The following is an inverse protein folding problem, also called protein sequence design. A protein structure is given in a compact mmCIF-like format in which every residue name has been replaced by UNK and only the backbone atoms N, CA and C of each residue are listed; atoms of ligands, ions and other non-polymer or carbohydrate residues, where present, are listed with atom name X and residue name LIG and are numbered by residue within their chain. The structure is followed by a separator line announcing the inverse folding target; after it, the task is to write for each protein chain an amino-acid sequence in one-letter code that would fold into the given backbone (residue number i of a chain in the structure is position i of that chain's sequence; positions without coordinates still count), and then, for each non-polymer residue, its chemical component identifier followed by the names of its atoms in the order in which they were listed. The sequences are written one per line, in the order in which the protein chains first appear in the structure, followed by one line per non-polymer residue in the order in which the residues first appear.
data_IF_482560168157
#
_entry.id   IF_482560168157
#
_cell.length_a   1.000
_cell.length_b   1.000
_cell.length_c   1.000
_cell.angle_alpha   90.00
_cell.angle_beta   90.00
_cell.angle_gamma   90.00
#
_symmetry.space_group_name_H-M   'P 1'
#
loop_
_entity.id
_entity.type
_entity.pdbx_description
1 polymer ?
#
# COMPACT_ATOMS: atom_id res chain seq x y z
N UNK A 1 32.29 -30.70 -5.43
CA UNK A 1 32.00 -29.81 -6.54
C UNK A 1 31.09 -30.09 -7.19
N UNK A 2 29.84 -29.42 -6.86
CA UNK A 2 29.07 -29.18 -7.85
C UNK A 2 28.43 -27.93 -7.69
N UNK A 3 28.60 -27.43 -9.54
CA UNK A 3 28.18 -26.42 -9.98
C UNK A 3 26.79 -26.69 -10.22
N UNK A 4 25.95 -25.56 -9.40
CA UNK A 4 24.56 -25.78 -9.38
C UNK A 4 24.37 -24.91 -11.01
N UNK A 5 24.44 -25.17 -12.40
CA UNK A 5 24.00 -24.23 -12.97
C UNK A 5 22.71 -23.58 -13.45
N UNK A 6 22.29 -22.59 -12.96
CA UNK A 6 20.89 -21.93 -13.48
C UNK A 6 20.73 -21.40 -14.55
N UNK A 7 19.65 -22.26 -15.20
CA UNK A 7 19.08 -22.19 -16.23
C UNK A 7 18.34 -21.40 -16.46
N UNK A 8 18.56 -20.18 -17.16
CA UNK A 8 18.09 -18.81 -17.25
C UNK A 8 17.13 -18.95 -18.61
N UNK A 9 15.57 -19.62 -18.06
CA UNK A 9 14.79 -19.13 -19.19
C UNK A 9 14.47 -18.04 -19.64
N UNK A 10 14.42 -17.23 -20.19
CA UNK A 10 13.95 -16.00 -20.83
C UNK A 10 12.54 -16.17 -21.78
N UNK A 11 11.10 -16.45 -20.94
CA UNK A 11 9.93 -16.27 -21.27
C UNK A 11 9.20 -14.90 -21.59
N UNK A 12 9.40 -14.04 -22.89
CA UNK A 12 8.38 -13.04 -23.20
C UNK A 12 7.85 -12.33 -21.71
N UNK A 13 8.46 -10.82 -21.24
CA UNK A 13 7.96 -9.99 -20.50
C UNK A 13 7.75 -10.18 -18.94
N UNK A 14 7.58 -11.09 -18.14
CA UNK A 14 7.77 -10.79 -16.69
C UNK A 14 8.98 -11.52 -16.08
N UNK A 15 9.60 -10.65 -15.61
CA UNK A 15 10.86 -10.38 -14.61
C UNK A 15 9.99 -11.34 -13.60
N UNK A 16 10.04 -12.56 -13.26
CA UNK A 16 9.90 -13.20 -11.77
C UNK A 16 10.84 -12.72 -11.16
N UNK A 17 10.20 -11.86 -10.13
CA UNK A 17 11.33 -11.60 -8.90
C UNK A 17 11.75 -12.61 -8.12
N UNK A 18 13.19 -12.81 -8.26
CA UNK A 18 13.46 -13.97 -8.14
C UNK A 18 13.03 -14.02 -6.00
N UNK A 19 13.78 -15.40 -5.81
CA UNK A 19 13.45 -15.53 -4.14
C UNK A 19 14.38 -14.30 -3.73
N UNK A 20 14.02 -13.54 -2.55
CA UNK A 20 13.99 -12.61 -1.75
C UNK A 20 15.71 -13.26 -1.28
N UNK A 21 16.97 -13.15 -1.90
CA UNK A 21 18.10 -13.32 -1.50
C UNK A 21 17.84 -12.95 0.67
N UNK A 22 18.87 -14.21 1.06
CA UNK A 22 18.95 -13.59 2.49
C UNK A 22 20.00 -12.95 2.99
N UNK A 23 20.60 -13.02 2.20
CA UNK A 23 22.02 -11.78 2.46
C UNK A 23 21.84 -10.71 2.00
N UNK A 24 21.24 -10.23 0.94
CA UNK A 24 21.17 -8.83 0.12
C UNK A 24 19.61 -8.37 0.71
N UNK A 25 19.50 -7.24 0.76
CA UNK A 25 18.21 -6.26 1.30
C UNK A 25 18.49 -5.26 0.31
N UNK A 26 17.16 -4.90 -0.19
CA UNK A 26 17.11 -3.37 -0.91
C UNK A 26 15.53 -3.29 -1.19
N UNK A 27 15.63 -2.20 -1.72
CA UNK A 27 14.38 -1.89 -1.96
C UNK A 27 13.19 -2.60 -2.82
N UNK A 28 12.07 -3.43 -2.56
CA UNK A 28 11.73 -4.48 -3.19
C UNK A 28 11.24 -4.14 -4.48
N UNK A 29 10.69 -2.45 -4.14
CA UNK A 29 9.78 -1.62 -5.16
C UNK A 29 10.61 -1.02 -6.54
N UNK A 30 11.84 -1.12 -6.07
CA UNK A 30 13.07 -0.57 -7.34
C UNK A 30 13.02 0.87 -6.62
N UNK A 31 13.74 1.63 -7.48
CA UNK A 31 14.09 3.19 -7.63
C UNK A 31 13.81 3.87 -8.44
N UNK A 32 13.82 5.48 -8.21
CA UNK A 32 13.77 6.33 -8.98
C UNK A 32 15.35 6.55 -9.47
N UNK A 33 15.43 6.92 -10.65
CA UNK A 33 16.23 7.27 -11.77
C UNK A 33 17.44 8.53 -10.72
N UNK A 34 16.91 9.09 -10.41
CA UNK A 34 17.51 10.34 -9.76
C UNK A 34 18.00 10.44 -8.18
N UNK A 35 17.20 9.16 -7.66
CA UNK A 35 17.40 9.05 -6.12
C UNK A 35 18.58 8.45 -5.38
N UNK A 36 18.76 8.54 -4.41
CA UNK A 36 19.30 7.55 -3.70
C UNK A 36 19.26 6.16 -4.15
N UNK A 37 20.61 5.42 -4.15
CA UNK A 37 20.17 3.68 -4.65
C UNK A 37 21.32 2.90 -3.66
N UNK A 38 20.77 1.97 -2.24
CA UNK A 38 21.65 1.83 -1.29
C UNK A 38 20.92 0.14 -1.42
N UNK A 39 22.26 -0.41 -1.04
CA UNK A 39 21.08 -1.91 -0.96
C UNK A 39 22.28 -2.37 0.68
N UNK A 40 21.53 -3.31 1.34
CA UNK A 40 22.50 -3.82 2.81
C UNK A 40 23.15 -5.09 2.28
N UNK A 41 24.09 -5.60 2.94
CA UNK A 41 24.58 -6.93 2.59
C UNK A 41 24.37 -7.69 4.08
N UNK A 42 24.11 -8.62 4.51
CA UNK A 42 23.40 -9.33 6.11
C UNK A 42 24.78 -9.44 7.06
N UNK A 43 25.98 -10.55 5.91
CA UNK A 43 26.82 -11.41 5.90
C UNK A 43 28.20 -10.89 5.20
N UNK A 44 29.11 -11.50 5.92
CA UNK A 44 30.59 -11.15 5.58
C UNK A 44 31.66 -9.96 5.21
N UNK A 45 32.28 -10.16 5.02
CA UNK A 45 32.95 -9.05 3.88
C UNK A 45 32.89 -8.67 2.88
N UNK A 46 32.66 -7.93 2.29
CA UNK A 46 32.16 -7.23 1.03
C UNK A 46 33.62 -6.31 0.35
N UNK A 47 34.44 -6.84 -1.00
CA UNK A 47 35.26 -6.29 -1.41
C UNK A 47 35.11 -5.14 -2.31
N UNK A 48 34.01 -6.03 -3.44
CA UNK A 48 33.19 -5.32 -4.13
C UNK A 48 31.71 -6.10 -5.08
N UNK A 49 30.97 -5.07 -5.52
CA UNK A 49 29.85 -5.95 -5.96
C UNK A 49 29.90 -5.06 -7.02
N UNK A 50 28.93 -5.05 -8.14
CA UNK A 50 28.73 -5.21 -9.34
C UNK A 50 27.46 -5.24 -10.04
N UNK A 51 27.01 -4.44 -10.82
CA UNK A 51 25.80 -4.32 -11.03
C UNK A 51 25.05 -4.83 -12.81
N UNK A 52 24.48 -5.79 -12.85
CA UNK A 52 24.42 -6.25 -14.06
C UNK A 52 23.11 -6.10 -14.89
N UNK A 53 22.93 -5.38 -16.52
CA UNK A 53 21.95 -5.24 -16.94
C UNK A 53 20.91 -6.46 -17.00
N UNK A 54 19.81 -6.57 -16.85
CA UNK A 54 18.92 -7.78 -16.48
C UNK A 54 18.76 -8.28 -18.37
N UNK A 55 18.46 -7.36 -18.89
CA UNK A 55 18.21 -7.99 -20.47
C UNK A 55 19.44 -8.32 -21.77
N UNK A 56 21.00 -7.63 -21.10
CA UNK A 56 21.63 -7.61 -21.85
C UNK A 56 22.67 -9.10 -21.46
N UNK A 57 22.50 -8.47 -19.71
CA UNK A 57 23.78 -9.69 -19.15
C UNK A 57 24.98 -8.71 -19.08
N UNK A 58 25.06 -7.38 -19.53
CA UNK A 58 26.09 -6.63 -19.72
C UNK A 58 26.65 -6.44 -17.88
N UNK A 59 27.63 -5.94 -17.35
CA UNK A 59 28.11 -5.15 -16.64
C UNK A 59 27.92 -3.80 -16.57
N UNK A 60 27.39 -3.23 -15.61
CA UNK A 60 27.03 -1.83 -16.25
C UNK A 60 27.33 -0.94 -15.09
N UNK A 61 27.80 -1.56 -14.04
CA UNK A 61 28.67 -0.76 -12.81
C UNK A 61 29.38 -2.45 -12.09
N UNK A 62 30.59 -1.43 -11.35
CA UNK A 62 30.93 -1.61 -10.29
C UNK A 62 31.41 -1.04 -9.60
N UNK A 63 31.00 -1.74 -8.18
CA UNK A 63 31.29 -0.80 -6.83
C UNK A 63 32.13 -1.29 -5.63
N UNK A 64 32.94 -0.32 -4.42
CA UNK A 64 32.94 -1.18 -3.35
C UNK A 64 32.30 -0.82 -2.33
N UNK A 65 32.23 -1.22 -1.55
CA UNK A 65 31.03 -1.07 -0.36
C UNK A 65 31.72 0.39 0.75
N UNK A 66 30.60 0.93 0.31
CA UNK A 66 30.38 2.29 1.15
C UNK A 66 31.00 2.38 2.61
N UNK A 67 30.21 1.89 3.48
CA UNK A 67 30.73 1.50 4.99
C UNK A 67 30.35 0.39 5.69
N UNK A 68 30.72 0.10 7.29
CA UNK A 68 29.86 -0.43 7.83
C UNK A 68 29.02 0.16 8.76
N UNK A 69 27.41 0.02 8.83
CA UNK A 69 26.79 0.59 9.53
C UNK A 69 26.78 -0.48 10.69
N UNK A 70 26.25 0.24 12.13
CA UNK A 70 26.36 -0.70 13.33
C UNK A 70 24.79 -0.28 13.43
N UNK A 71 23.88 -0.80 14.39
CA UNK A 71 22.71 -0.41 14.44
C UNK A 71 22.50 -0.32 16.26
N UNK A 72 22.48 0.47 16.56
CA UNK A 72 22.43 0.38 18.75
C UNK A 72 20.90 -0.51 18.61
N UNK A 73 20.32 -0.81 18.08
CA UNK A 73 18.67 -1.80 18.60
C UNK A 73 19.48 -3.00 17.97
N UNK A 74 20.44 -3.80 17.37
CA UNK A 74 20.89 -4.89 16.88
C UNK A 74 22.36 -4.96 17.00
N UNK A 75 23.13 -5.92 18.03
CA UNK A 75 24.12 -5.80 17.82
C UNK A 75 24.89 -6.62 16.68
N UNK A 76 24.00 -6.03 15.29
CA UNK A 76 24.66 -6.74 14.00
C UNK A 76 25.19 -5.51 12.78
N UNK A 77 26.23 -5.91 12.45
CA UNK A 77 27.12 -4.40 11.86
C UNK A 77 26.16 -4.76 10.13
N UNK A 78 26.37 -4.11 9.51
CA UNK A 78 26.04 -4.29 8.22
C UNK A 78 26.97 -3.59 7.05
N UNK A 79 26.85 -4.07 5.74
CA UNK A 79 27.58 -3.25 4.62
C UNK A 79 26.75 -3.10 3.43
N UNK A 80 27.25 -1.41 3.70
CA UNK A 80 25.99 -0.49 2.58
C UNK A 80 26.25 -0.67 0.87
N UNK A 81 26.04 -0.84 0.63
CA UNK A 81 26.45 -0.75 -0.81
C UNK A 81 25.87 0.65 -1.16
N UNK A 82 26.32 1.30 -2.32
CA UNK A 82 25.53 2.60 -2.65
C UNK A 82 26.31 2.65 -4.30
N UNK A 83 24.94 2.47 -5.15
CA UNK A 83 25.22 2.42 -6.67
C UNK A 83 23.88 3.92 -7.29
N UNK A 84 23.93 4.22 -6.56
CA UNK A 84 22.95 6.09 -6.72
C UNK A 84 23.21 6.32 -8.53
N UNK A 85 24.98 6.20 -8.84
CA UNK A 85 25.34 6.79 -10.29
C UNK A 85 24.69 5.83 -11.29
N UNK A 86 23.82 4.69 -11.12
CA UNK A 86 23.06 4.36 -11.98
C UNK A 86 22.02 4.71 -12.13
N UNK A 87 21.57 5.82 -12.72
CA UNK A 87 20.47 6.82 -13.60
C UNK A 87 19.51 6.40 -14.58
N UNK A 88 19.96 5.27 -15.83
CA UNK A 88 19.69 4.83 -16.26
C UNK A 88 17.69 4.12 -15.78
N UNK A 89 16.73 4.20 -16.45
CA UNK A 89 15.57 3.35 -16.26
C UNK A 89 15.96 1.83 -16.86
N UNK A 90 15.66 0.76 -16.59
CA UNK A 90 15.63 -0.53 -16.32
C UNK A 90 15.40 -1.88 -15.30
N UNK A 91 15.77 -2.88 -15.77
CA UNK A 91 15.79 -3.81 -14.60
C UNK A 91 17.14 -4.62 -14.59
N UNK A 92 17.81 -4.78 -13.46
CA UNK A 92 18.82 -4.77 -13.19
C UNK A 92 18.96 -6.18 -12.02
N UNK A 93 20.58 -6.55 -12.39
CA UNK A 93 21.27 -7.58 -10.77
C UNK A 93 21.70 -6.86 -10.34
N UNK A 94 21.84 -6.81 -8.95
CA UNK A 94 22.69 -6.69 -7.73
C UNK A 94 23.67 -7.82 -7.12
N UNK A 95 24.53 -7.95 -7.89
CA UNK A 95 25.40 -9.51 -7.39
C UNK A 95 26.77 -8.95 -6.50
N UNK A 96 26.60 -10.13 -5.02
CA UNK A 96 27.90 -9.33 -4.46
C UNK A 96 27.67 -10.70 -3.88
N UNK A 97 29.40 -11.10 -3.48
CA UNK A 97 29.91 -12.31 -2.86
C UNK A 97 29.19 -13.86 -3.70
N UNK A 98 28.90 -13.74 -4.96
CA UNK A 98 27.88 -15.55 -5.53
C UNK A 98 26.54 -14.76 -5.23
N UNK A 99 26.03 -14.34 -4.50
CA UNK A 99 24.28 -13.93 -4.71
C UNK A 99 23.94 -12.73 -5.42
N UNK A 100 22.92 -12.58 -5.45
CA UNK A 100 21.75 -11.85 -6.82
C UNK A 100 20.93 -11.43 -6.29
N UNK A 101 20.42 -10.55 -6.38
CA UNK A 101 18.82 -9.57 -5.91
C UNK A 101 18.17 -8.92 -7.42
N UNK A 102 17.11 -9.29 -8.27
CA UNK A 102 16.75 -8.55 -8.80
C UNK A 102 16.37 -7.04 -8.17
N UNK A 103 16.60 -5.42 -9.30
CA UNK A 103 15.50 -4.51 -8.80
C UNK A 103 15.23 -3.73 -10.20
N UNK A 104 14.06 -2.70 -10.28
CA UNK A 104 13.83 -2.44 -11.22
C UNK A 104 14.82 -0.16 -10.92
N UNK A 105 14.78 0.15 -11.84
CA UNK A 105 15.04 1.88 -12.25
C UNK A 105 13.93 2.29 -13.09
N UNK A 106 12.79 2.96 -12.35
CA UNK A 106 11.91 3.39 -13.17
C UNK A 106 11.06 4.81 -12.78
N UNK A 107 10.40 6.06 -13.91
CA UNK A 107 10.26 6.82 -13.30
C UNK A 107 9.04 7.43 -12.28
N UNK A 108 8.15 6.01 -12.34
CA UNK A 108 6.92 6.04 -11.28
C UNK A 108 7.11 4.57 -10.61
N UNK A 109 8.05 4.54 -10.49
CA UNK A 109 8.42 3.21 -9.74
C UNK A 109 6.91 3.07 -8.63
N UNK A 110 6.75 3.51 -7.24
CA UNK A 110 5.74 3.64 -6.61
C UNK A 110 4.28 3.73 -7.09
N UNK A 111 4.44 4.31 -8.12
CA UNK A 111 2.99 4.11 -8.51
C UNK A 111 1.82 2.98 -8.31
N UNK A 112 2.67 2.01 -8.81
CA UNK A 112 1.59 0.56 -8.49
C UNK A 112 1.10 0.61 -6.81
N UNK A 113 1.92 0.78 -6.00
CA UNK A 113 2.05 1.14 -4.30
C UNK A 113 0.64 2.32 -3.87
N UNK A 114 0.76 3.49 -4.46
CA UNK A 114 -0.01 4.30 -4.35
C UNK A 114 -1.39 3.75 -4.92
N UNK A 115 -1.34 3.24 -5.74
CA UNK A 115 -2.63 2.44 -6.86
C UNK A 115 -3.32 1.31 -5.36
N UNK A 116 -2.16 0.85 -5.16
CA UNK A 116 -2.97 -0.71 -4.13
C UNK A 116 -3.30 0.43 -2.62
N UNK A 117 -2.28 1.94 -2.36
CA UNK A 117 -2.62 1.94 -1.31
C UNK A 117 -4.38 2.87 -1.16
N UNK A 118 -4.70 3.21 -2.43
CA UNK A 118 -6.20 3.88 -2.53
C UNK A 118 -7.02 2.54 -2.58
N UNK A 119 -6.53 1.44 -3.42
CA UNK A 119 -7.18 0.47 -3.65
C UNK A 119 -8.01 -0.11 -2.28
N UNK A 120 -6.68 -0.15 -1.39
CA UNK A 120 -6.99 -0.88 -0.03
C UNK A 120 -8.26 -0.36 0.84
N UNK A 121 -8.42 0.56 0.56
CA UNK A 121 -10.01 1.25 0.82
C UNK A 121 -11.27 0.81 0.34
N UNK A 122 -11.67 0.52 -0.78
CA UNK A 122 -12.61 -0.11 -1.44
C UNK A 122 -12.52 -1.85 -0.92
N UNK A 123 -11.69 -2.13 -0.46
CA UNK A 123 -11.65 -3.61 0.46
C UNK A 123 -12.20 -3.61 1.24
N UNK A 124 -12.19 -2.35 2.25
CA UNK A 124 -12.67 -1.79 3.38
C UNK A 124 -14.08 -1.68 3.52
N UNK A 125 -14.80 -1.01 2.08
CA UNK A 125 -16.29 -0.77 1.88
C UNK A 125 -17.29 -2.28 2.70
N UNK A 126 -18.26 -1.28 3.37
CA UNK A 126 -19.44 -2.06 4.27
C UNK A 126 -20.41 -2.12 3.59
N UNK A 127 -21.30 -2.97 3.86
CA UNK A 127 -22.42 -2.84 3.34
C UNK A 127 -22.79 -3.65 1.93
N UNK A 128 -21.95 -3.79 1.12
CA UNK A 128 -21.97 -4.30 0.05
C UNK A 128 -20.96 -5.01 -0.59
N UNK A 129 -21.06 -6.03 -1.74
CA UNK A 129 -20.17 -7.04 -2.12
C UNK A 129 -19.15 -6.31 -2.99
N UNK A 130 -18.07 -6.63 -2.20
CA UNK A 130 -16.75 -6.66 -3.08
C UNK A 130 -16.82 -7.96 -4.49
N UNK A 131 -16.72 -7.03 -5.45
CA UNK A 131 -17.05 -7.94 -6.55
C UNK A 131 -15.71 -8.98 -7.26
N UNK A 132 -15.93 -9.84 -7.87
CA UNK A 132 -14.82 -10.04 -8.10
C UNK A 132 -13.94 -9.81 -9.67
N UNK A 133 -14.93 -8.53 -9.83
CA UNK A 133 -14.80 -7.59 -11.12
C UNK A 133 -13.68 -6.67 -10.70
N UNK A 134 -13.77 -6.34 -9.62
CA UNK A 134 -12.76 -5.06 -9.04
C UNK A 134 -11.67 -5.62 -8.05
N UNK A 135 -11.62 -6.91 -7.49
CA UNK A 135 -11.36 -7.46 -6.30
C UNK A 135 -10.58 -9.20 -6.88
N UNK A 136 -10.65 -9.74 -7.77
CA UNK A 136 -10.40 -10.77 -8.10
C UNK A 136 -10.27 -12.00 -7.09
N UNK A 137 -9.80 -12.94 -6.70
CA UNK A 137 -9.63 -13.75 -5.65
C UNK A 137 -9.82 -12.91 -4.68
N UNK A 138 -9.59 -11.54 -3.90
CA UNK A 138 -9.86 -11.09 -2.83
C UNK A 138 -11.52 -10.58 -2.85
N UNK A 139 -12.92 -11.42 -3.22
CA UNK A 139 -14.05 -11.05 -3.55
C UNK A 139 -14.58 -11.41 -2.58
N UNK A 140 -15.53 -10.64 -1.89
CA UNK A 140 -16.45 -11.09 -0.51
C UNK A 140 -17.73 -10.91 -1.00
N UNK A 141 -18.63 -11.58 -0.37
CA UNK A 141 -19.94 -10.96 -0.39
C UNK A 141 -20.32 -9.87 0.75
N UNK A 142 -21.83 -9.09 0.73
CA UNK A 142 -21.87 -7.69 1.53
C UNK A 142 -22.37 -8.76 2.97
N UNK A 143 -21.61 -7.81 3.74
CA UNK A 143 -21.48 -7.89 5.12
C UNK A 143 -21.89 -6.36 6.23
N UNK A 144 -22.23 -6.70 6.81
CA UNK A 144 -22.98 -5.84 8.15
C UNK A 144 -23.84 -4.87 7.17
N UNK A 145 -25.10 -4.46 7.26
CA UNK A 145 -25.77 -3.97 6.02
C UNK A 145 -25.96 -2.68 7.24
N UNK A 146 -26.09 -2.51 8.46
CA UNK A 146 -26.17 -1.66 9.28
C UNK A 146 -27.09 -0.90 9.28
N UNK A 147 -28.42 -1.66 8.59
CA UNK A 147 -29.60 -0.87 8.66
C UNK A 147 -30.67 -1.18 9.44
N UNK A 148 -30.20 -1.34 11.54
CA UNK A 148 -30.88 -1.68 12.14
C UNK A 148 -29.98 -1.81 13.64
N UNK A 149 -29.32 -0.19 13.65
CA UNK A 149 -28.29 0.23 14.59
C UNK A 149 -29.07 0.55 16.00
N UNK A 150 -28.84 0.03 17.05
CA UNK A 150 -29.36 0.31 18.55
C UNK A 150 -28.50 1.03 18.88
N UNK A 151 -29.21 2.48 19.53
CA UNK A 151 -28.97 3.81 20.19
C UNK A 151 -28.30 3.09 21.89
N UNK A 152 -26.75 3.30 21.73
CA UNK A 152 -26.19 2.93 22.78
C UNK A 152 -26.67 3.56 24.29
N UNK A 153 -27.11 3.05 25.47
CA UNK A 153 -27.45 4.02 26.89
C UNK A 153 -26.58 5.20 26.58
N UNK A 154 -25.20 4.81 26.38
CA UNK A 154 -24.17 6.23 26.87
C UNK A 154 -23.99 7.16 25.65
N UNK A 155 -24.96 6.84 24.81
CA UNK A 155 -25.44 7.73 23.54
C UNK A 155 -26.88 8.45 23.34
N UNK A 156 -27.42 8.12 24.05
CA UNK A 156 -29.00 8.85 24.89
C UNK A 156 -29.14 9.71 25.16
N UNK A 157 -30.25 10.31 24.66
CA UNK A 157 -30.33 11.96 25.00
C UNK A 157 -31.99 12.34 24.93
N UNK A 158 -32.47 13.04 25.91
CA UNK A 158 -33.58 13.36 25.79
C UNK A 158 -34.72 13.18 23.92
N UNK A 159 -34.00 13.57 23.46
CA UNK A 159 -34.61 13.58 21.88
C UNK A 159 -34.43 12.28 21.08
N UNK A 160 -33.39 11.46 21.96
CA UNK A 160 -32.87 9.88 21.41
C UNK A 160 -32.80 9.20 22.44
N UNK A 161 -33.79 8.06 22.46
CA UNK A 161 -33.83 7.20 23.42
C UNK A 161 -32.91 5.77 22.95
N UNK A 162 -32.64 5.39 24.25
CA UNK A 162 -31.54 3.81 24.28
C UNK A 162 -32.41 3.21 23.64
N UNK A 163 -31.70 2.00 22.87
CA UNK A 163 -32.59 1.36 21.94
C UNK A 163 -33.71 1.24 20.93
N UNK A 164 -33.32 2.88 20.84
CA UNK A 164 -34.42 3.07 19.22
C UNK A 164 -33.28 2.91 18.09
N UNK A 165 -33.78 2.06 17.04
CA UNK A 165 -32.87 1.65 16.14
C UNK A 165 -33.17 2.62 14.98
N UNK A 166 -31.73 2.93 14.56
CA UNK A 166 -31.62 3.45 13.22
C UNK A 166 -30.67 3.44 12.09
N UNK A 167 -30.90 3.43 11.11
CA UNK A 167 -30.10 3.00 9.72
C UNK A 167 -28.53 3.85 9.84
N UNK A 168 -27.39 3.29 9.25
CA UNK A 168 -26.36 3.70 9.42
C UNK A 168 -25.91 2.62 8.45
N UNK A 169 -25.78 2.34 7.32
CA UNK A 169 -25.46 1.62 6.20
C UNK A 169 -24.17 2.38 5.43
N UNK A 170 -23.15 1.33 4.76
CA UNK A 170 -21.86 1.61 4.24
C UNK A 170 -20.76 2.88 4.84
N UNK A 171 -19.89 3.27 4.39
CA UNK A 171 -18.47 3.25 5.44
C UNK A 171 -17.74 2.56 5.10
N UNK A 172 -16.50 2.53 6.06
CA UNK A 172 -15.29 1.34 5.98
C UNK A 172 -15.27 0.64 7.32
N UNK A 173 -14.73 -0.48 7.66
CA UNK A 173 -14.13 -1.26 8.39
C UNK A 173 -13.02 -0.04 9.07
N UNK A 174 -12.99 -0.25 10.13
CA UNK A 174 -11.57 0.72 10.89
C UNK A 174 -10.24 -0.36 10.85
N UNK A 175 -10.14 -1.30 10.82
CA UNK A 175 -8.83 -2.58 11.08
C UNK A 175 -9.65 -3.70 10.46
N UNK A 176 -9.50 -4.77 11.73
CA UNK A 176 -9.11 -6.30 11.39
C UNK A 176 -10.66 -6.51 11.71
N UNK A 177 -11.39 -5.51 12.33
CA UNK A 177 -12.82 -5.54 13.16
C UNK A 177 -13.64 -5.65 12.21
N UNK A 178 -15.04 -5.08 12.57
CA UNK A 178 -16.51 -4.95 11.95
C UNK A 178 -16.60 -3.21 12.59
N UNK A 179 -15.90 -2.87 12.96
CA UNK A 179 -15.92 -1.27 14.09
C UNK A 179 -15.97 -0.49 13.12
N UNK A 180 -17.02 0.72 13.13
CA UNK A 180 -16.36 1.67 12.09
C UNK A 180 -16.35 3.42 13.38
N UNK A 181 -15.55 4.42 12.86
CA UNK A 181 -15.38 4.98 14.09
C UNK A 181 -15.53 6.59 13.09
N UNK A 182 -15.89 7.53 13.52
CA UNK A 182 -16.02 8.44 12.82
C UNK A 182 -14.88 9.41 12.73
N UNK A 183 -13.70 9.49 14.17
CA UNK A 183 -12.86 10.11 13.92
C UNK A 183 -11.31 9.63 13.11
N UNK A 184 -11.18 8.40 12.92
CA UNK A 184 -10.42 7.54 11.86
C UNK A 184 -10.64 7.74 10.96
N UNK A 185 -12.35 7.68 10.66
CA UNK A 185 -12.57 8.01 9.10
C UNK A 185 -12.48 9.41 9.01
N UNK A 186 -12.53 10.41 9.90
CA UNK A 186 -12.62 11.85 9.42
C UNK A 186 -11.35 12.07 9.05
N UNK A 187 -9.96 11.52 9.90
CA UNK A 187 -8.96 11.87 9.98
C UNK A 187 -8.43 11.34 8.62
N UNK A 188 -8.43 9.78 8.12
CA UNK A 188 -8.62 9.32 6.73
C UNK A 188 -8.73 10.55 5.69
N UNK A 189 -9.76 10.87 5.41
CA UNK A 189 -10.45 11.22 4.26
C UNK A 189 -10.02 13.16 4.59
N UNK A 190 -9.68 13.50 5.91
CA UNK A 190 -8.88 14.65 5.77
C UNK A 190 -7.63 14.74 5.23
N UNK A 191 -6.36 13.37 5.17
CA UNK A 191 -5.52 13.16 4.71
C UNK A 191 -6.11 13.12 3.15
N UNK A 192 -6.78 12.26 3.00
CA UNK A 192 -6.58 12.01 1.15
C UNK A 192 -7.31 14.07 0.60
N UNK A 193 -7.95 14.56 1.16
CA UNK A 193 -8.25 16.05 1.07
C UNK A 193 -7.14 16.52 0.38
N UNK A 194 -6.15 16.89 1.63
CA UNK A 194 -4.82 17.16 1.47
C UNK A 194 -3.95 16.77 0.92
N UNK A 195 -3.89 15.38 -0.21
CA UNK A 195 -3.41 15.25 -0.93
C UNK A 195 -3.50 15.52 -1.95
N UNK A 196 -5.05 15.21 -2.36
CA UNK A 196 -5.87 15.65 -3.37
C UNK A 196 -5.42 17.25 -3.93
N UNK A 197 -5.88 18.03 -2.78
CA UNK A 197 -5.30 19.22 -3.36
C UNK A 197 -4.17 19.82 -3.29
N UNK A 198 -2.93 19.29 -3.22
CA UNK A 198 -1.84 19.33 -2.96
C UNK A 198 -1.62 18.64 -4.68
N UNK A 199 -1.73 17.32 -5.14
CA UNK A 199 -1.70 16.26 -6.36
C UNK A 199 -2.66 16.55 -7.40
N UNK A 200 -3.16 17.33 -7.36
CA UNK A 200 -4.70 17.05 -8.34
C UNK A 200 -4.38 16.20 -9.36
N UNK A 201 -3.56 16.99 -10.49
CA UNK A 201 -3.17 16.18 -11.95
C UNK A 201 -3.06 14.82 -11.78
N UNK A 202 -2.69 14.67 -10.29
CA UNK A 202 -1.82 12.95 -10.12
C UNK A 202 -3.22 12.36 -10.19
N UNK A 203 -4.23 12.61 -9.05
CA UNK A 203 -5.19 11.88 -9.03
C UNK A 203 -6.85 12.18 -10.03
N UNK A 204 -6.75 13.02 -10.57
CA UNK A 204 -7.46 12.92 -11.95
C UNK A 204 -7.19 11.75 -12.77
N UNK A 205 -6.04 11.25 -13.01
CA UNK A 205 -4.98 10.07 -13.82
C UNK A 205 -5.34 9.12 -13.11
N UNK A 206 -5.05 8.87 -12.03
CA UNK A 206 -5.50 7.61 -11.31
C UNK A 206 -6.52 6.75 -11.32
N UNK A 207 -6.26 5.49 -11.67
CA UNK A 207 -7.76 4.95 -12.01
C UNK A 207 -7.23 3.57 -11.11
N UNK A 208 -8.17 2.66 -10.19
CA UNK A 208 -7.59 2.09 -9.41
C UNK A 208 -8.67 0.42 -9.50
N UNK A 209 -9.74 0.70 -10.09
CA UNK A 209 -10.38 -0.31 -10.79
C UNK A 209 -11.47 -0.51 -9.63
N UNK A 210 -12.36 0.78 -9.15
CA UNK A 210 -13.60 0.53 -8.40
C UNK A 210 -14.32 0.86 -9.23
N UNK A 211 -15.73 0.73 -8.71
CA UNK A 211 -17.25 0.54 -9.05
C UNK A 211 -16.86 1.94 -10.47
N UNK A 212 -16.71 2.82 -9.11
CA UNK A 212 -16.52 4.47 -10.03
C UNK A 212 -15.91 4.41 -10.75
N UNK A 213 -14.92 3.83 -11.08
CA UNK A 213 -13.88 4.30 -12.23
C UNK A 213 -14.45 4.08 -13.37
N UNK A 214 -14.05 5.39 -13.94
CA UNK A 214 -14.29 6.19 -15.03
C UNK A 214 -15.94 7.18 -15.38
N UNK A 215 -15.91 7.47 -13.67
CA UNK A 215 -17.63 8.29 -13.78
C UNK A 215 -16.94 9.71 -13.70
N UNK A 216 -16.26 10.27 -14.43
CA UNK A 216 -16.02 11.37 -14.24
C UNK A 216 -15.29 12.29 -13.47
N UNK A 217 -15.26 11.68 -11.57
CA UNK A 217 -14.98 11.65 -10.65
C UNK A 217 -13.69 10.52 -10.45
N UNK A 218 -12.60 11.34 -9.78
CA UNK A 218 -11.29 10.92 -9.85
C UNK A 218 -11.57 9.68 -8.34
N UNK A 219 -11.19 8.40 -8.53
CA UNK A 219 -11.44 7.47 -7.61
C UNK A 219 -10.89 7.71 -6.27
N UNK A 220 -9.95 8.89 -6.19
CA UNK A 220 -9.92 8.98 -4.49
C UNK A 220 -10.80 9.83 -4.21
N UNK A 221 -11.47 10.68 -5.06
CA UNK A 221 -13.09 11.23 -4.43
C UNK A 221 -13.96 10.22 -4.46
N UNK A 222 -14.37 9.39 -5.48
CA UNK A 222 -15.14 8.40 -5.45
C UNK A 222 -15.25 7.76 -3.56
N UNK A 223 -14.01 7.10 -3.28
CA UNK A 223 -13.20 6.48 -1.90
C UNK A 223 -14.27 7.60 -0.85
N UNK A 224 -13.58 8.69 -0.88
CA UNK A 224 -13.71 9.69 0.25
C UNK A 224 -15.20 9.53 0.56
N UNK A 225 -15.87 10.08 -0.75
CA UNK A 225 -17.43 10.20 -1.18
C UNK A 225 -18.26 8.86 0.04
N UNK A 226 -17.74 7.80 -0.47
CA UNK A 226 -18.54 6.44 -0.05
C UNK A 226 -18.75 6.63 1.83
N UNK A 227 -17.53 6.95 2.24
CA UNK A 227 -17.24 6.85 3.82
C UNK A 227 -18.41 7.98 3.87
N UNK A 228 -17.96 9.45 3.35
CA UNK A 228 -18.88 10.51 3.86
C UNK A 228 -20.25 9.99 3.70
N UNK A 229 -20.96 9.43 2.66
CA UNK A 229 -22.73 8.87 2.86
C UNK A 229 -22.26 8.37 4.33
N UNK A 230 -21.64 7.41 4.67
CA UNK A 230 -21.59 6.79 5.91
C UNK A 230 -21.79 7.62 7.50
N UNK A 231 -20.99 8.72 7.09
CA UNK A 231 -20.42 9.74 8.19
C UNK A 231 -21.52 10.74 8.68
N UNK A 232 -22.88 11.11 7.57
CA UNK A 232 -23.96 11.66 7.42
C UNK A 232 -25.05 11.45 8.01
N UNK A 233 -24.54 9.42 8.16
CA UNK A 233 -26.34 8.63 8.40
C UNK A 233 -25.93 8.89 10.47
N UNK A 234 -24.41 9.13 11.07
CA UNK A 234 -23.86 8.77 11.89
C UNK A 234 -24.01 10.40 13.08
N UNK A 235 -24.61 11.35 12.05
CA UNK A 235 -24.68 12.68 12.47
C UNK A 235 -26.66 12.66 13.13
N UNK A 236 -26.97 12.92 14.48
CA UNK A 236 -28.40 12.92 15.02
C UNK A 236 -28.54 13.96 14.21
N UNK A 237 -30.33 14.19 13.64
CA UNK A 237 -30.85 14.80 12.61
C UNK A 237 -31.50 16.05 14.35
N UNK A 238 -32.04 15.64 14.61
CA UNK A 238 -32.85 16.43 16.44
C UNK A 238 -31.48 17.60 16.79
N UNK A 239 -30.32 17.10 17.20
CA UNK A 239 -29.59 17.87 18.06
C UNK A 239 -28.39 18.36 17.02
N UNK A 240 -28.21 17.33 16.13
CA UNK A 240 -26.77 17.55 15.24
C UNK A 240 -25.58 17.01 15.91
N UNK A 241 -25.80 16.12 16.84
CA UNK A 241 -24.63 15.63 17.54
C UNK A 241 -24.50 14.35 16.68
N UNK A 242 -22.76 13.66 17.06
CA UNK A 242 -22.60 13.10 16.12
C UNK A 242 -22.18 11.39 16.95
N UNK A 243 -22.46 10.47 16.58
CA UNK A 243 -22.28 9.14 17.32
C UNK A 243 -20.78 8.79 17.12
N UNK A 244 -20.12 8.24 17.60
CA UNK A 244 -18.36 8.62 18.00
C UNK A 244 -18.22 7.28 17.25
N UNK A 245 -19.13 6.30 16.97
CA UNK A 245 -18.61 4.91 16.62
C UNK A 245 -20.01 3.85 16.60
N UNK A 246 -19.79 3.24 15.60
CA UNK A 246 -20.69 1.68 15.08
C UNK A 246 -19.95 0.91 15.66
N UNK A 247 -20.75 -0.45 16.16
CA UNK A 247 -19.75 -1.48 16.91
C UNK A 247 -20.98 -2.76 16.91
N UNK A 248 -20.47 -3.86 17.00
CA UNK A 248 -20.87 -4.97 17.53
C UNK A 248 -21.29 -4.82 18.77
N UNK A 249 -22.46 -5.36 19.13
CA UNK A 249 -22.74 -5.17 20.20
C UNK A 249 -22.35 -6.98 20.65
N UNK A 250 -21.98 -6.59 22.33
CA UNK A 250 -20.89 -7.73 22.74
C UNK A 250 -22.04 -8.40 24.18
#
# INVERSE_FOLDING_TARGET
MNITTCLFTVLGGMVTLGHPSETIRLNQLGYYPQQEKVAVVNTGEVREFTIVDAATGNRVFSGKPGYIASSAWSDKSRTILDFSDITAPGNYFLMVNGDSVAFEIKERVLSPLADAALKSFYYQRTGMPIEATYAGRWSRPAGHPDDKVLIHPNAAGPERKAGTVISSPGGWYDAGDYNKYIVNSAYSIGLMQAIYARFPDYFIRQQVNIPESGNHTPDLLDEMYYNLRWMLTMQDPADGGVYHKLTTFQ
#
